data_IF_367800347547
#
_entry.id   IF_367800347547
#
_cell.length_a   1.000
_cell.length_b   1.000
_cell.length_c   1.000
_cell.angle_alpha   90.00
_cell.angle_beta   90.00
_cell.angle_gamma   90.00
#
_symmetry.space_group_name_H-M   'P 1'
#
loop_
_entity.id
_entity.type
_entity.pdbx_description
1 polymer ?
#
# COMPACT_ATOMS: atom_id res chain seq x y z
N UNK A 1 5.15 -26.04 -41.99
CA UNK A 1 6.49 -25.38 -41.08
C UNK A 1 5.57 -23.68 -40.93
N UNK A 2 5.74 -23.89 -38.82
CA UNK A 2 5.37 -22.58 -39.02
C UNK A 2 6.98 -22.25 -38.50
N UNK A 3 7.01 -21.16 -39.05
CA UNK A 3 8.51 -20.14 -39.28
C UNK A 3 8.91 -19.50 -37.36
N UNK A 4 9.46 -19.94 -36.78
CA UNK A 4 9.47 -19.24 -35.18
C UNK A 4 10.12 -18.28 -35.64
N UNK A 5 8.88 -16.99 -35.19
CA UNK A 5 9.00 -15.80 -34.98
C UNK A 5 9.92 -15.14 -34.54
N UNK A 6 11.09 -14.78 -35.34
CA UNK A 6 11.97 -14.12 -34.25
C UNK A 6 10.99 -12.79 -33.93
N UNK A 7 11.55 -13.19 -31.64
CA UNK A 7 11.03 -11.43 -31.31
C UNK A 7 11.96 -10.58 -31.43
N UNK A 8 11.77 -9.94 -32.34
CA UNK A 8 12.78 -8.88 -32.67
C UNK A 8 12.77 -8.56 -31.14
N UNK A 9 13.81 -7.31 -30.89
CA UNK A 9 14.30 -7.29 -29.34
C UNK A 9 13.16 -5.85 -28.78
N UNK A 10 12.29 -5.97 -28.21
CA UNK A 10 11.09 -4.62 -28.00
C UNK A 10 11.90 -3.23 -28.34
N UNK A 11 11.66 -2.38 -28.87
CA UNK A 11 11.97 -1.20 -29.64
C UNK A 11 11.95 -0.49 -27.96
N UNK A 12 12.99 0.09 -28.18
CA UNK A 12 13.72 1.15 -26.86
C UNK A 12 12.53 1.97 -25.98
N UNK A 13 11.41 2.54 -26.79
CA UNK A 13 10.42 3.22 -27.08
C UNK A 13 9.07 2.51 -26.34
N UNK A 14 8.91 1.02 -26.27
CA UNK A 14 8.06 -0.10 -25.49
C UNK A 14 8.72 -0.46 -24.11
N UNK A 15 10.01 0.09 -24.15
CA UNK A 15 10.40 -0.61 -22.74
C UNK A 15 10.37 0.69 -21.94
N UNK A 16 10.91 2.16 -22.62
CA UNK A 16 10.92 3.05 -21.80
C UNK A 16 9.07 3.57 -21.04
N UNK A 17 8.19 3.22 -21.88
CA UNK A 17 6.71 2.98 -21.46
C UNK A 17 6.34 2.16 -20.29
N UNK A 18 6.83 0.82 -20.37
CA UNK A 18 6.65 -0.18 -19.44
C UNK A 18 7.46 0.60 -18.15
N UNK A 19 8.69 0.84 -18.26
CA UNK A 19 9.41 1.37 -16.98
C UNK A 19 8.89 2.61 -16.40
N UNK A 20 8.43 3.28 -17.27
CA UNK A 20 7.15 4.71 -16.36
C UNK A 20 5.84 4.52 -16.50
N UNK A 21 5.39 3.17 -16.42
CA UNK A 21 4.62 3.13 -15.60
C UNK A 21 5.03 2.04 -14.57
N UNK A 22 5.56 1.29 -14.37
CA UNK A 22 5.86 0.86 -13.78
C UNK A 22 6.39 1.67 -12.11
N UNK A 23 7.39 2.63 -12.55
CA UNK A 23 7.57 3.89 -11.48
C UNK A 23 6.08 4.45 -11.05
N UNK A 24 5.49 4.73 -12.30
CA UNK A 24 4.45 5.43 -11.93
C UNK A 24 3.19 5.20 -10.95
N UNK A 25 3.23 3.49 -10.72
CA UNK A 25 2.45 2.81 -10.14
C UNK A 25 3.28 2.34 -9.00
N UNK A 26 4.51 2.66 -8.84
CA UNK A 26 5.14 2.56 -7.11
C UNK A 26 4.89 4.28 -6.49
N UNK A 27 5.19 4.77 -7.07
CA UNK A 27 4.66 6.61 -6.64
C UNK A 27 3.52 6.15 -5.89
N UNK A 28 2.71 5.47 -7.01
CA UNK A 28 1.10 5.61 -6.03
C UNK A 28 0.90 4.78 -5.12
N UNK A 29 1.44 3.81 -4.87
CA UNK A 29 1.54 3.16 -3.85
C UNK A 29 2.22 3.43 -2.59
N UNK A 30 2.84 4.29 -2.60
CA UNK A 30 4.12 4.68 -1.71
C UNK A 30 2.77 6.30 -1.23
N UNK A 31 2.22 6.70 -2.12
CA UNK A 31 1.19 8.05 -1.72
C UNK A 31 -0.23 7.16 -0.79
N UNK A 32 0.09 6.40 -1.11
CA UNK A 32 -0.95 5.67 -0.22
C UNK A 32 -0.81 5.25 1.20
N UNK A 33 0.26 4.91 1.25
CA UNK A 33 1.22 4.61 2.53
C UNK A 33 0.63 6.09 3.44
N UNK A 34 1.44 7.25 2.40
CA UNK A 34 1.67 8.18 3.39
C UNK A 34 0.14 8.60 3.64
N UNK A 35 -1.14 8.78 2.85
CA UNK A 35 -2.68 8.66 3.61
C UNK A 35 -2.89 8.05 3.84
N UNK A 36 -2.58 6.81 4.26
CA UNK A 36 -2.72 5.58 5.48
C UNK A 36 -2.04 6.22 7.00
N UNK A 37 -0.87 6.77 6.86
CA UNK A 37 -0.70 7.38 7.87
C UNK A 37 -0.94 8.43 8.08
N UNK A 38 -1.17 9.23 7.75
CA UNK A 38 -2.25 10.82 7.76
C UNK A 38 -3.56 10.32 8.58
N UNK A 39 -4.22 9.45 7.44
CA UNK A 39 -5.73 9.22 7.97
C UNK A 39 -5.76 8.47 9.93
N UNK A 40 -4.31 7.63 9.45
CA UNK A 40 -4.52 6.87 11.42
C UNK A 40 -4.33 7.88 12.44
N UNK A 41 -3.13 8.93 11.85
CA UNK A 41 -2.86 9.93 13.10
C UNK A 41 -4.20 10.69 13.57
N UNK A 42 -4.76 11.51 11.87
CA UNK A 42 -5.89 11.85 12.31
C UNK A 42 -6.91 11.36 13.20
N UNK A 43 -7.48 9.82 13.14
CA UNK A 43 -8.39 8.65 13.37
C UNK A 43 -8.07 8.51 14.87
N UNK A 44 -6.53 8.38 15.62
CA UNK A 44 -6.08 8.27 16.70
C UNK A 44 -6.39 9.63 17.75
N UNK A 45 -6.01 10.56 17.13
CA UNK A 45 -6.48 11.93 17.74
C UNK A 45 -7.86 12.49 17.58
N UNK A 46 -8.67 11.96 16.81
CA UNK A 46 -10.11 12.37 16.92
C UNK A 46 -10.90 11.82 17.93
N UNK A 47 -10.50 10.28 18.28
CA UNK A 47 -11.24 9.18 18.97
C UNK A 47 -10.43 9.68 20.20
N UNK A 48 -9.60 10.49 20.30
CA UNK A 48 -8.66 10.77 21.63
C UNK A 48 -9.25 12.25 22.12
N UNK A 49 -9.74 12.89 21.81
CA UNK A 49 -10.41 14.12 21.71
C UNK A 49 -11.68 14.19 21.74
N UNK A 50 -12.53 12.54 21.58
CA UNK A 50 -14.07 12.52 21.58
C UNK A 50 -14.00 11.28 22.89
N UNK A 51 -12.76 11.61 23.89
CA UNK A 51 -12.66 10.27 25.47
C UNK A 51 -13.93 10.78 26.11
N UNK A 52 -14.72 11.95 26.45
CA UNK A 52 -16.12 11.90 26.87
C UNK A 52 -16.95 10.80 26.30
N UNK A 53 -17.05 10.95 25.28
CA UNK A 53 -18.17 9.57 24.31
C UNK A 53 -17.76 8.68 23.45
N UNK A 54 -17.16 7.91 24.64
CA UNK A 54 -16.95 6.44 24.01
C UNK A 54 -17.06 5.90 22.65
N UNK A 55 -18.55 5.88 22.45
CA UNK A 55 -19.91 5.78 21.42
C UNK A 55 -18.77 5.73 20.32
N UNK A 56 -19.03 7.93 19.74
CA UNK A 56 -18.40 8.36 19.08
C UNK A 56 -16.64 7.90 18.62
N UNK A 57 -16.07 7.75 19.91
CA UNK A 57 -14.53 7.74 19.53
C UNK A 57 -14.46 6.52 19.03
N UNK A 58 -15.23 5.47 19.43
CA UNK A 58 -15.42 4.00 18.44
C UNK A 58 -15.67 4.00 17.67
N UNK A 59 -17.10 5.06 17.30
CA UNK A 59 -17.58 4.86 15.10
C UNK A 59 -15.83 5.71 14.74
N UNK A 60 -15.16 6.61 15.39
CA UNK A 60 -14.11 6.75 13.97
C UNK A 60 -13.32 5.98 13.92
N UNK A 61 -13.08 5.07 15.18
CA UNK A 61 -11.89 4.20 14.68
C UNK A 61 -12.54 2.77 14.11
N UNK A 62 -13.45 2.40 13.81
CA UNK A 62 -14.40 1.42 12.97
C UNK A 62 -14.67 2.08 12.07
N UNK A 63 -14.41 3.01 11.50
CA UNK A 63 -14.52 4.33 9.99
C UNK A 63 -12.85 4.37 9.36
N UNK A 64 -12.30 4.28 10.39
CA UNK A 64 -11.04 4.51 10.24
C UNK A 64 -10.66 3.23 9.64
N UNK A 65 -10.76 2.21 10.44
CA UNK A 65 -10.49 0.26 9.90
C UNK A 65 -11.13 -0.13 8.53
N UNK A 66 -12.22 0.62 8.03
CA UNK A 66 -13.26 0.57 7.00
C UNK A 66 -12.06 1.25 6.11
N UNK A 67 -11.78 2.49 6.29
CA UNK A 67 -10.94 3.21 5.23
C UNK A 67 -9.44 2.12 5.05
N UNK A 68 -9.01 1.85 6.05
CA UNK A 68 -8.13 0.94 6.10
C UNK A 68 -7.93 -0.03 5.24
N UNK A 69 -9.31 -1.22 5.31
CA UNK A 69 -9.26 -1.79 4.45
C UNK A 69 -9.64 -1.77 2.84
N UNK A 70 -9.86 -0.61 2.51
CA UNK A 70 -9.77 0.17 1.55
C UNK A 70 -8.85 0.43 0.83
N UNK A 71 -8.11 1.02 1.72
CA UNK A 71 -6.85 1.17 0.54
C UNK A 71 -5.54 0.02 0.51
N UNK A 72 -6.09 -0.87 1.78
CA UNK A 72 -5.46 -2.09 1.47
C UNK A 72 -5.34 -2.78 0.09
N UNK A 73 -7.07 -2.56 0.13
CA UNK A 73 -7.49 -3.54 -1.72
C UNK A 73 -6.88 -2.99 -2.47
N UNK A 74 -6.82 -1.80 -2.56
CA UNK A 74 -6.60 -0.57 -3.82
C UNK A 74 -4.86 -1.02 -3.81
N UNK A 75 -4.04 -1.23 -3.09
CA UNK A 75 -2.30 -1.41 -3.08
C UNK A 75 -2.44 -2.84 -3.45
N UNK A 76 -3.54 -3.88 -2.99
CA UNK A 76 -3.41 -5.14 -3.45
C UNK A 76 -3.44 -5.11 -5.36
N UNK A 77 -4.82 -4.90 -5.73
CA UNK A 77 -4.96 -4.35 -6.85
C UNK A 77 -3.74 -3.85 -8.00
N UNK A 78 -3.28 -2.57 -7.19
CA UNK A 78 -1.97 -1.90 -7.95
C UNK A 78 -0.69 -2.90 -8.02
N UNK A 79 -0.24 -3.57 -6.70
CA UNK A 79 0.18 -4.67 -7.16
C UNK A 79 0.65 -5.80 -7.79
N UNK A 80 -1.27 -6.30 -8.25
CA UNK A 80 -1.81 -7.01 -8.84
C UNK A 80 -1.22 -6.75 -10.36
N UNK A 81 -1.75 -5.28 -10.81
CA UNK A 81 -1.51 -4.61 -12.63
C UNK A 81 -0.16 -4.23 -12.42
N UNK A 82 0.50 -4.28 -11.42
CA UNK A 82 2.05 -3.85 -11.72
C UNK A 82 3.06 -5.38 -12.01
N UNK A 83 2.18 -6.24 -11.20
CA UNK A 83 3.55 -7.99 -11.80
C UNK A 83 2.42 -8.33 -12.59
N UNK A 84 1.62 -8.37 -13.31
CA UNK A 84 0.97 -8.40 -14.77
C UNK A 84 2.13 -8.51 -15.84
N UNK A 85 2.66 -7.09 -15.69
CA UNK A 85 3.47 -7.24 -16.84
C UNK A 85 5.46 -7.39 -16.81
N UNK A 86 5.44 -8.10 -15.54
CA UNK A 86 6.48 -8.44 -15.05
C UNK A 86 7.56 -9.63 -15.82
N UNK A 87 6.77 -10.60 -16.33
CA UNK A 87 7.18 -11.41 -16.97
C UNK A 87 7.67 -10.79 -18.66
N UNK A 88 6.65 -9.92 -19.02
CA UNK A 88 7.20 -8.98 -20.24
C UNK A 88 8.70 -8.57 -20.21
N UNK A 89 9.11 -7.54 -18.70
CA UNK A 89 9.91 -6.87 -18.62
C UNK A 89 11.39 -7.81 -18.28
N UNK A 90 10.61 -9.12 -17.50
CA UNK A 90 12.29 -9.63 -17.46
C UNK A 90 12.91 -10.49 -18.76
N UNK A 91 11.46 -10.93 -19.94
CA UNK A 91 12.22 -11.01 -21.37
C UNK A 91 12.74 -9.88 -22.34
N UNK A 92 12.09 -8.65 -21.83
CA UNK A 92 12.57 -7.92 -22.90
C UNK A 92 14.27 -7.41 -22.23
N UNK A 93 14.66 -7.64 -20.64
CA UNK A 93 15.80 -7.42 -20.35
C UNK A 93 15.96 -7.84 -18.91
N UNK A 94 17.21 -9.21 -19.66
CA UNK A 94 17.19 -10.03 -18.84
C UNK A 94 17.96 -10.19 -17.19
N UNK A 95 18.92 -8.61 -17.37
CA UNK A 95 19.03 -7.93 -15.75
C UNK A 95 18.25 -7.04 -15.58
N UNK A 96 17.24 -6.73 -16.14
CA UNK A 96 16.33 -6.31 -15.26
C UNK A 96 15.36 -6.64 -13.98
N UNK A 97 16.43 -6.22 -12.81
CA UNK A 97 16.01 -6.26 -11.35
C UNK A 97 15.15 -5.29 -11.01
N UNK A 98 14.43 -5.79 -9.66
CA UNK A 98 13.94 -5.18 -8.66
C UNK A 98 14.65 -4.17 -7.66
N UNK A 99 15.81 -4.47 -7.86
CA UNK A 99 16.66 -3.89 -7.12
C UNK A 99 17.73 -3.34 -8.41
N UNK A 100 17.63 -1.59 -8.32
CA UNK A 100 18.55 -0.85 -8.70
C UNK A 100 19.63 -1.24 -7.09
N UNK A 101 20.98 -1.77 -7.01
CA UNK A 101 22.15 -1.83 -6.30
C UNK A 101 21.53 -0.65 -5.45
N UNK A 102 21.31 -0.32 -4.29
CA UNK A 102 21.40 1.14 -3.46
C UNK A 102 21.64 1.98 -3.86
N UNK A 103 21.08 2.63 -4.94
CA UNK A 103 21.23 4.05 -5.24
C UNK A 103 20.26 4.88 -3.81
N UNK A 104 20.95 5.21 -2.95
CA UNK A 104 20.03 5.71 -1.56
C UNK A 104 19.08 7.11 -1.96
N UNK A 105 17.19 6.22 -2.01
CA UNK A 105 16.44 6.95 -2.02
C UNK A 105 15.34 6.56 -2.67
N UNK A 106 14.96 5.09 -2.75
CA UNK A 106 13.48 4.79 -3.77
C UNK A 106 13.57 3.62 -2.98
N UNK A 107 12.20 3.44 -1.86
CA UNK A 107 11.97 2.71 -1.38
C UNK A 107 11.48 1.58 -2.28
N UNK A 108 12.06 0.56 -2.79
CA UNK A 108 11.07 -0.89 -3.40
C UNK A 108 11.55 -1.69 -2.68
N UNK A 109 12.61 -1.89 -1.51
CA UNK A 109 12.33 -2.57 -0.12
C UNK A 109 10.73 -1.88 0.82
N UNK A 110 10.08 -2.11 0.56
CA UNK A 110 8.95 -1.74 1.77
C UNK A 110 7.67 -2.61 0.96
N UNK A 111 7.56 -3.42 0.41
CA UNK A 111 6.47 -4.68 -0.17
C UNK A 111 5.76 -5.41 1.43
N UNK A 112 5.89 -6.05 1.41
CA UNK A 112 5.72 -6.68 2.47
C UNK A 112 5.62 -6.40 3.75
N UNK A 113 6.59 -5.07 4.15
CA UNK A 113 6.33 -4.50 5.50
C UNK A 113 5.15 -3.56 5.33
N UNK A 114 4.40 -3.56 4.12
CA UNK A 114 3.34 -2.20 3.99
C UNK A 114 1.91 -3.79 4.74
N UNK A 115 2.02 -4.78 3.94
CA UNK A 115 1.32 -5.42 4.62
C UNK A 115 1.30 -5.62 5.68
N UNK A 116 2.20 -5.53 6.46
CA UNK A 116 2.48 -5.73 8.07
C UNK A 116 2.01 -4.55 8.80
N UNK A 117 2.07 -3.46 8.19
CA UNK A 117 1.82 -2.01 8.82
C UNK A 117 0.34 -2.38 8.65
N UNK A 118 -0.44 -1.93 7.30
CA UNK A 118 -1.73 -2.21 7.50
C UNK A 118 -2.51 -2.98 8.19
N UNK A 119 -1.96 -3.95 8.41
CA UNK A 119 -2.84 -4.71 9.46
C UNK A 119 -2.68 -4.67 10.86
N UNK A 120 -1.26 -3.94 11.55
CA UNK A 120 -1.15 -3.89 12.91
C UNK A 120 -2.05 -2.41 13.07
N UNK A 121 -2.00 -1.30 11.76
CA UNK A 121 -3.24 -0.21 11.85
C UNK A 121 -4.60 -0.86 11.95
N UNK A 122 -4.99 -2.21 11.67
CA UNK A 122 -6.25 -2.53 11.54
C UNK A 122 -6.51 -2.99 12.89
N UNK A 123 -5.41 -3.70 13.06
CA UNK A 123 -5.53 -3.73 14.84
C UNK A 123 -5.97 -3.06 16.04
N UNK A 124 -4.70 -2.01 15.94
CA UNK A 124 -5.01 -0.48 16.52
C UNK A 124 -6.15 -0.10 16.65
N UNK A 125 -6.95 0.14 14.96
CA UNK A 125 -8.44 0.66 15.63
C UNK A 125 -9.19 -0.09 15.90
N UNK A 126 -9.46 -1.43 15.75
CA UNK A 126 -10.49 -2.74 16.17
C UNK A 126 -10.08 -2.60 17.63
N UNK A 127 -9.07 -3.13 18.51
CA UNK A 127 -8.24 -2.61 19.86
C UNK A 127 -8.69 -1.55 20.50
N UNK A 128 -8.56 -0.68 19.59
CA UNK A 128 -8.82 0.67 20.34
C UNK A 128 -10.33 1.14 20.51
N UNK A 129 -10.69 0.23 19.54
CA UNK A 129 -12.44 0.54 19.32
C UNK A 129 -13.14 -0.47 21.06
N UNK A 130 -12.63 -1.48 21.08
CA UNK A 130 -13.30 -1.96 21.87
C UNK A 130 -12.93 -1.91 23.35
N UNK A 131 -11.82 -0.83 23.57
CA UNK A 131 -11.30 -0.44 24.90
C UNK A 131 -11.95 0.45 25.06
N UNK A 132 -12.26 1.50 24.53
CA UNK A 132 -13.60 2.59 23.97
C UNK A 132 -15.06 2.09 24.65
N UNK A 133 -15.58 1.04 23.98
CA UNK A 133 -16.61 0.74 24.67
C UNK A 133 -16.27 -0.38 25.76
N UNK A 134 -15.52 -1.18 26.07
CA UNK A 134 -15.66 -2.50 27.19
C UNK A 134 -15.30 -1.42 28.73
N UNK A 135 -13.67 -0.45 28.41
CA UNK A 135 -13.56 -0.05 29.39
C UNK A 135 -13.47 1.56 29.48
N UNK A 136 -15.16 2.21 29.57
CA UNK A 136 -15.08 3.59 29.26
C UNK A 136 -14.63 4.73 30.62
N UNK A 137 -14.46 3.65 31.91
CA UNK A 137 -14.36 3.91 33.04
C UNK A 137 -12.49 4.12 32.82
N UNK A 138 -11.72 3.64 32.77
CA UNK A 138 -10.40 3.62 32.67
C UNK A 138 -9.78 4.90 31.51
N UNK A 139 -10.25 5.75 30.64
CA UNK A 139 -9.98 6.76 29.49
C UNK A 139 -10.36 7.79 30.18
N UNK A 140 -11.08 8.24 31.43
CA UNK A 140 -11.60 9.87 31.66
C UNK A 140 -9.94 10.33 32.30
#
# INVERSE_FOLDING_TARGET
>A
MIEPQQTTRPDDSTLSIMMSHFIHLDQVMWNRVQWLIAIQTAAIGGAYALKSDPHNSAVVLCLCAFVTVILLLMMRRDEVIRDANLPLLKTLHPQFTFSPKCSKGAPLKGRQLNGILFFSFLLIDLFGAIIFVTVPATIK
#
